data_IF_919419333911
#
_entry.id   IF_919419333911
#
_cell.length_a   1.000
_cell.length_b   1.000
_cell.length_c   1.000
_cell.angle_alpha   90.00
_cell.angle_beta   90.00
_cell.angle_gamma   90.00
#
_symmetry.space_group_name_H-M   'P 1'
#
loop_
_entity.id
_entity.type
_entity.pdbx_description
1 polymer ?
#
# COMPACT_ATOMS: atom_id res chain seq x y z
N UNK A 1 76.11 -9.26 33.40
CA UNK A 1 75.32 -8.21 32.97
C UNK A 1 74.17 -8.58 32.35
N UNK A 2 73.35 -8.67 32.94
CA UNK A 2 71.86 -9.23 32.51
C UNK A 2 71.47 -7.93 31.27
N UNK A 3 70.45 -9.03 30.36
CA UNK A 3 70.03 -8.51 29.46
C UNK A 3 68.44 -8.05 29.71
N UNK A 4 68.07 -7.09 30.18
CA UNK A 4 66.77 -7.03 30.34
C UNK A 4 65.68 -7.26 28.92
N UNK A 5 64.89 -7.78 29.04
CA UNK A 5 63.75 -8.18 27.91
C UNK A 5 62.51 -7.78 28.27
N UNK A 6 62.36 -6.43 27.70
CA UNK A 6 61.19 -5.70 27.17
C UNK A 6 59.90 -6.09 27.04
N UNK A 7 58.85 -7.15 27.14
CA UNK A 7 57.87 -7.33 27.42
C UNK A 7 56.95 -6.51 27.26
N UNK A 8 56.73 -6.19 25.70
CA UNK A 8 55.63 -5.37 25.30
C UNK A 8 54.29 -6.12 25.32
N UNK A 9 53.23 -5.66 25.91
CA UNK A 9 51.80 -6.12 25.52
C UNK A 9 51.03 -5.36 24.02
N UNK A 10 50.91 -5.94 23.75
CA UNK A 10 49.85 -6.11 22.96
C UNK A 10 48.35 -6.19 23.14
N UNK A 11 47.50 -4.85 22.91
CA UNK A 11 46.20 -4.39 23.28
C UNK A 11 45.45 -4.86 21.96
N UNK A 12 44.73 -5.88 22.38
CA UNK A 12 44.07 -6.31 20.88
C UNK A 12 42.68 -5.86 21.45
N UNK A 13 42.23 -4.75 20.18
CA UNK A 13 41.34 -4.07 19.79
C UNK A 13 40.14 -4.66 19.62
N UNK A 14 39.27 -5.66 20.07
CA UNK A 14 37.91 -5.97 19.35
C UNK A 14 36.80 -4.72 18.98
N UNK A 15 37.36 -4.40 17.64
CA UNK A 15 36.15 -3.62 17.33
C UNK A 15 34.89 -4.96 17.03
N UNK A 16 33.78 -4.20 18.18
CA UNK A 16 32.63 -4.89 17.84
C UNK A 16 31.94 -4.15 16.40
N UNK A 17 31.55 -5.03 15.59
CA UNK A 17 30.68 -4.67 14.44
C UNK A 17 29.65 -4.93 14.86
N UNK A 18 29.04 -3.43 15.02
CA UNK A 18 27.38 -3.04 14.92
C UNK A 18 27.09 -3.23 13.89
N UNK A 19 25.86 -4.42 13.88
CA UNK A 19 25.37 -4.74 12.91
C UNK A 19 24.18 -3.80 12.49
N UNK A 20 24.12 -2.73 12.16
CA UNK A 20 22.72 -1.98 11.61
C UNK A 20 22.20 -2.79 10.98
N UNK A 21 21.00 -2.89 11.44
CA UNK A 21 20.05 -3.27 11.15
C UNK A 21 19.07 -2.78 10.07
N UNK A 22 19.25 -2.60 8.72
CA UNK A 22 19.15 -2.04 7.82
C UNK A 22 17.86 -2.67 7.13
N UNK A 23 16.91 -1.85 6.99
CA UNK A 23 15.16 -2.68 6.71
C UNK A 23 15.46 -3.07 5.28
N UNK A 24 15.33 -4.26 4.68
CA UNK A 24 15.60 -5.51 4.23
C UNK A 24 14.47 -4.60 2.72
N UNK A 25 15.15 -3.97 1.72
CA UNK A 25 14.07 -3.59 0.41
C UNK A 25 13.14 -4.55 0.77
N UNK A 26 11.98 -4.14 0.05
CA UNK A 26 10.59 -5.16 -0.18
C UNK A 26 11.22 -6.29 -1.06
N UNK A 27 10.75 -7.30 -1.63
CA UNK A 27 11.06 -7.90 -2.64
C UNK A 27 9.79 -7.46 -3.87
N UNK A 28 10.64 -8.02 -4.86
CA UNK A 28 9.58 -7.56 -5.91
C UNK A 28 8.21 -7.37 -6.75
N UNK A 29 7.69 -8.59 -5.65
CA UNK A 29 6.54 -8.55 -5.77
C UNK A 29 5.44 -7.27 -5.09
N UNK A 30 6.04 -7.43 -3.56
CA UNK A 30 6.01 -6.35 -2.72
C UNK A 30 5.55 -5.03 -3.43
N UNK A 31 6.94 -4.45 -4.34
CA UNK A 31 6.79 -3.44 -5.09
C UNK A 31 5.94 -3.18 -5.92
N UNK A 32 5.73 -4.02 -6.62
CA UNK A 32 4.59 -3.84 -7.85
C UNK A 32 3.01 -4.20 -7.23
N UNK A 33 3.10 -4.67 -6.49
CA UNK A 33 1.56 -4.23 -5.75
C UNK A 33 1.62 -2.97 -5.01
N UNK A 34 2.25 -2.33 -4.19
CA UNK A 34 2.43 -1.42 -3.69
C UNK A 34 2.35 -0.14 -4.58
N UNK A 35 2.86 -0.37 -6.28
CA UNK A 35 2.78 0.34 -7.03
C UNK A 35 1.08 0.32 -7.79
N UNK A 36 0.59 -0.79 -7.94
CA UNK A 36 -0.85 -0.80 -8.41
C UNK A 36 -1.70 -0.28 -7.56
N UNK A 37 -1.70 -0.10 -6.12
CA UNK A 37 -2.74 0.29 -5.44
C UNK A 37 -2.12 1.56 -5.56
N UNK A 38 -1.50 2.10 -5.28
CA UNK A 38 -0.95 4.03 -6.03
C UNK A 38 -1.94 4.19 -6.95
N UNK A 39 -1.44 3.35 -8.19
CA UNK A 39 -2.18 3.58 -9.41
C UNK A 39 -3.33 3.56 -9.33
N UNK A 40 -4.25 2.77 -8.51
CA UNK A 40 -5.92 2.57 -8.08
C UNK A 40 -5.63 4.06 -7.63
N UNK A 41 -5.28 4.42 -6.23
CA UNK A 41 -5.60 5.86 -5.64
C UNK A 41 -5.56 6.99 -6.71
N UNK A 42 -4.37 6.69 -7.71
CA UNK A 42 -4.27 7.89 -8.73
C UNK A 42 -5.88 7.56 -9.61
N UNK A 43 -6.02 6.78 -10.02
CA UNK A 43 -7.38 6.49 -10.83
C UNK A 43 -8.62 6.90 -10.15
N UNK A 44 -8.58 6.81 -9.07
CA UNK A 44 -9.24 7.38 -8.33
C UNK A 44 -9.58 9.33 -7.78
N UNK A 45 -9.00 9.03 -7.47
CA UNK A 45 -8.34 11.36 -8.21
C UNK A 45 -8.35 12.01 -9.11
N UNK A 46 -7.99 11.17 -9.99
CA UNK A 46 -7.73 11.87 -11.19
C UNK A 46 -9.31 11.42 -12.12
N UNK A 47 -10.19 10.87 -11.82
CA UNK A 47 -11.46 10.32 -12.01
C UNK A 47 -11.29 9.40 -13.69
N UNK A 48 -10.01 8.51 -13.65
CA UNK A 48 -9.71 7.98 -14.96
C UNK A 48 -10.55 6.52 -14.63
N UNK A 49 -11.82 6.33 -15.02
CA UNK A 49 -12.13 5.24 -14.76
C UNK A 49 -11.77 4.02 -15.63
N UNK A 50 -11.12 4.43 -16.84
CA UNK A 50 -10.71 3.29 -17.65
C UNK A 50 -8.94 2.89 -17.46
N UNK A 51 -8.40 4.07 -16.25
CA UNK A 51 -7.40 3.08 -15.80
C UNK A 51 -7.58 2.17 -14.34
N UNK A 52 -8.87 2.76 -13.58
CA UNK A 52 -9.65 1.72 -12.64
C UNK A 52 -9.91 0.41 -13.41
N UNK A 53 -10.51 0.32 -14.61
CA UNK A 53 -11.03 -0.53 -15.49
C UNK A 53 -10.21 -1.97 -15.26
N UNK A 54 -8.89 -0.96 -15.80
CA UNK A 54 -7.73 -2.15 -16.15
C UNK A 54 -7.18 -2.86 -14.64
N UNK A 55 -7.32 -2.15 -13.81
CA UNK A 55 -6.75 -2.33 -12.90
C UNK A 55 -7.82 -3.52 -11.63
N UNK A 56 -8.92 -3.32 -11.91
CA UNK A 56 -9.70 -4.18 -11.34
C UNK A 56 -9.60 -5.39 -12.02
N UNK A 57 -10.31 -6.91 -11.26
CA UNK A 57 -10.85 -7.70 -11.63
C UNK A 57 -12.12 -7.69 -12.30
N UNK A 58 -13.11 -8.49 -13.16
CA UNK A 58 -14.23 -8.32 -13.61
C UNK A 58 -15.60 -8.31 -12.81
N UNK A 59 -14.86 -9.04 -11.87
CA UNK A 59 -15.61 -9.58 -10.52
C UNK A 59 -15.66 -8.56 -9.27
N UNK A 60 -14.58 -7.20 -9.17
CA UNK A 60 -14.26 -6.96 -8.29
C UNK A 60 -15.45 -6.56 -7.60
N UNK A 61 -15.22 -6.68 -5.70
CA UNK A 61 -16.42 -5.80 -5.41
C UNK A 61 -15.73 -4.99 -3.92
N UNK A 62 -16.15 -3.56 -3.61
CA UNK A 62 -16.26 -3.18 -2.46
C UNK A 62 -17.18 -3.15 -1.70
N UNK A 63 -17.01 -3.44 -0.19
CA UNK A 63 -17.36 -3.12 0.75
C UNK A 63 -17.03 -1.72 1.20
N UNK A 64 -17.99 -0.47 1.21
CA UNK A 64 -17.72 0.85 1.35
C UNK A 64 -17.51 0.84 3.14
N UNK A 65 -17.39 1.83 3.72
CA UNK A 65 -17.12 2.46 5.05
C UNK A 65 -18.85 2.58 5.90
N UNK A 66 -20.07 2.56 4.96
CA UNK A 66 -21.21 2.03 5.82
C UNK A 66 -21.79 0.49 5.39
N UNK A 67 -20.76 0.11 5.09
CA UNK A 67 -21.32 -1.66 4.97
C UNK A 67 -21.77 -1.84 3.20
N UNK A 68 -21.92 -0.83 2.65
CA UNK A 68 -22.58 -1.09 0.96
C UNK A 68 -21.78 -1.80 0.38
N UNK A 69 -22.20 -2.93 0.14
CA UNK A 69 -21.16 -3.88 -1.60
C UNK A 69 -21.82 -3.32 -2.42
N UNK A 70 -20.58 -2.69 -3.54
CA UNK A 70 -20.66 -2.12 -4.58
C UNK A 70 -19.53 -3.07 -5.15
N UNK A 71 -20.35 -3.16 -7.01
CA UNK A 71 -19.44 -4.35 -7.90
C UNK A 71 -18.29 -3.15 -8.86
N UNK A 72 -17.69 -3.63 -9.62
CA UNK A 72 -16.49 -2.69 -10.58
C UNK A 72 -17.89 -1.57 -11.61
N UNK A 73 -18.73 -2.39 -12.07
CA UNK A 73 -19.60 -1.11 -13.05
C UNK A 73 -19.59 0.14 -12.00
N UNK A 74 -20.11 0.05 -10.66
CA UNK A 74 -20.94 1.01 -9.80
C UNK A 74 -19.49 2.20 -9.45
N UNK A 75 -18.39 1.10 -9.13
CA UNK A 75 -17.11 2.37 -9.07
C UNK A 75 -16.39 2.95 -10.45
N UNK A 76 -16.83 2.54 -11.43
CA UNK A 76 -16.14 2.99 -12.68
C UNK A 76 -16.92 3.99 -13.18
N UNK A 77 -18.88 3.65 -12.72
CA UNK A 77 -19.57 5.16 -12.80
C UNK A 77 -19.52 6.58 -11.62
N UNK A 78 -18.88 6.03 -10.42
CA UNK A 78 -18.24 7.18 -9.12
C UNK A 78 -17.70 7.67 -9.83
N UNK A 79 -16.17 6.98 -10.30
CA UNK A 79 -14.81 7.55 -10.61
C UNK A 79 -14.99 8.05 -11.93
N UNK A 80 -16.01 8.20 -12.73
CA UNK A 80 -16.56 9.05 -14.23
C UNK A 80 -16.90 10.05 -13.58
N UNK A 81 -18.14 9.76 -13.11
CA UNK A 81 -18.81 11.01 -12.62
C UNK A 81 -18.31 12.22 -11.43
N UNK A 82 -17.15 12.21 -10.74
CA UNK A 82 -16.18 12.32 -10.01
C UNK A 82 -17.07 12.69 -9.10
N UNK A 83 -18.01 12.33 -8.54
CA UNK A 83 -18.65 12.74 -7.20
C UNK A 83 -18.09 11.07 -6.18
N UNK A 84 -18.15 11.62 -4.81
CA UNK A 84 -17.31 12.98 -4.75
C UNK A 84 -16.18 13.25 -5.41
N UNK A 85 -15.49 13.97 -5.42
CA UNK A 85 -14.42 14.97 -6.30
C UNK A 85 -13.30 14.66 -4.95
N UNK A 86 -11.88 13.96 -5.31
CA UNK A 86 -10.86 14.18 -4.48
C UNK A 86 -9.91 15.01 -5.02
N UNK A 87 -9.38 15.77 -4.04
CA UNK A 87 -8.04 16.38 -3.90
C UNK A 87 -7.04 15.78 -3.25
N UNK A 88 -7.26 14.36 -2.49
CA UNK A 88 -6.05 13.50 -2.12
C UNK A 88 -6.81 12.52 -1.68
N UNK A 89 -6.35 10.87 -2.62
CA UNK A 89 -6.24 10.26 -1.88
C UNK A 89 -4.82 9.47 -1.64
N UNK A 90 -4.60 9.12 -0.89
CA UNK A 90 -3.55 8.46 -0.67
C UNK A 90 -3.23 7.51 0.60
N UNK A 91 -2.51 6.68 0.06
CA UNK A 91 -2.42 5.17 1.48
C UNK A 91 -1.13 5.39 1.87
N UNK A 92 -0.66 5.41 2.98
CA UNK A 92 0.10 4.95 3.81
C UNK A 92 -0.25 3.84 5.11
N UNK A 93 0.79 3.34 5.80
CA UNK A 93 0.87 3.11 6.84
C UNK A 93 0.55 0.96 6.21
N UNK A 94 0.79 0.36 5.12
CA UNK A 94 0.36 -0.40 4.30
C UNK A 94 1.67 -1.75 4.50
N UNK A 95 0.47 -2.64 4.81
CA UNK A 95 1.33 -3.93 4.91
C UNK A 95 1.57 -4.77 3.76
N UNK A 96 1.61 -5.29 3.24
CA UNK A 96 1.64 -6.43 2.29
C UNK A 96 1.72 -7.61 3.05
N UNK A 97 0.87 -8.94 2.28
CA UNK A 97 1.29 -10.31 2.63
C UNK A 97 0.90 -11.09 1.49
N UNK A 98 1.84 -11.87 1.11
CA UNK A 98 1.93 -12.79 -0.24
C UNK A 98 1.44 -14.17 -0.28
N UNK A 99 0.44 -14.58 -1.12
CA UNK A 99 -0.08 -16.42 -0.63
C UNK A 99 -0.22 -16.79 -2.27
N UNK A 100 0.78 -16.99 -3.01
CA UNK A 100 1.19 -17.45 -4.28
C UNK A 100 0.67 -16.34 -4.92
N UNK A 101 -0.57 -16.63 -6.14
CA UNK A 101 -0.82 -15.57 -6.99
C UNK A 101 -1.97 -15.13 -6.36
N UNK A 102 -2.36 -14.98 -4.67
CA UNK A 102 -3.13 -13.82 -3.83
C UNK A 102 -2.06 -12.85 -3.28
N UNK A 103 -2.58 -11.90 -2.95
CA UNK A 103 -1.79 -10.95 -1.98
C UNK A 103 -3.01 -10.06 -1.22
N UNK A 104 -2.81 -9.87 0.16
CA UNK A 104 -3.77 -8.96 1.04
C UNK A 104 -2.66 -7.57 1.11
N UNK A 105 -3.16 -6.49 1.42
CA UNK A 105 -2.54 -5.15 1.62
C UNK A 105 -3.30 -4.74 2.48
N UNK A 106 -3.44 -4.25 3.75
CA UNK A 106 -3.88 -3.77 4.81
C UNK A 106 -3.15 -2.47 4.98
N UNK A 107 -3.84 -1.22 5.02
CA UNK A 107 -3.27 0.45 4.88
C UNK A 107 -3.91 1.09 5.64
N UNK A 108 -3.60 2.66 5.40
CA UNK A 108 -4.48 3.53 5.95
C UNK A 108 -5.33 4.47 4.71
N UNK A 109 -6.11 4.93 4.14
CA UNK A 109 -6.18 6.02 3.23
C UNK A 109 -6.53 7.09 3.87
N UNK A 110 -6.26 8.31 3.54
CA UNK A 110 -6.48 9.16 3.90
C UNK A 110 -7.01 10.05 2.76
N UNK A 111 -8.15 10.92 2.65
CA UNK A 111 -8.75 11.54 1.22
C UNK A 111 -9.36 12.61 1.54
N UNK A 112 -9.70 13.15 1.15
CA UNK A 112 -9.75 14.90 1.45
C UNK A 112 -10.57 15.45 -0.32
N UNK A 113 -11.67 16.23 -0.46
CA UNK A 113 -12.37 16.72 -1.28
C UNK A 113 -13.75 17.23 -0.94
N UNK A 114 -15.06 16.82 -1.94
CA UNK A 114 -15.54 17.42 -1.86
C UNK A 114 -17.08 16.71 -2.45
N UNK A 115 -17.81 16.75 -1.34
CA UNK A 115 -19.30 15.87 -1.95
C UNK A 115 -20.42 16.08 -1.49
N UNK A 116 -21.37 16.44 -2.28
CA UNK A 116 -23.05 17.29 -2.66
C UNK A 116 -22.34 18.76 -3.07
N UNK A 117 -21.11 19.36 -2.95
CA UNK A 117 -20.53 20.76 -2.74
C UNK A 117 -20.01 20.66 -1.81
N UNK A 118 -20.07 19.85 -0.77
CA UNK A 118 -19.95 20.13 0.56
C UNK A 118 -18.19 19.81 0.71
N UNK A 119 -17.09 20.39 1.57
CA UNK A 119 -15.88 19.58 2.08
C UNK A 119 -15.65 18.76 2.53
N UNK A 120 -14.90 17.75 2.97
CA UNK A 120 -15.03 16.33 3.89
C UNK A 120 -13.45 15.76 3.87
N UNK A 121 -12.78 15.63 4.98
CA UNK A 121 -11.92 14.99 4.87
C UNK A 121 -12.01 13.98 6.19
N UNK A 122 -11.63 12.76 5.69
CA UNK A 122 -11.45 11.08 6.65
C UNK A 122 -10.06 10.42 6.25
N UNK A 123 -9.98 9.48 7.12
CA UNK A 123 -9.34 7.99 7.08
C UNK A 123 -9.91 6.98 7.47
N UNK A 124 -9.74 6.39 6.64
CA UNK A 124 -9.94 4.69 6.19
C UNK A 124 -8.75 3.67 6.79
N UNK A 125 -9.25 2.72 7.14
CA UNK A 125 -8.75 1.67 7.64
C UNK A 125 -8.79 0.28 5.99
N UNK A 126 -8.12 0.44 5.71
CA UNK A 126 -8.63 -0.63 4.55
C UNK A 126 -8.14 -1.84 4.35
N UNK A 127 -8.93 -3.15 3.99
CA UNK A 127 -8.06 -4.52 3.59
C UNK A 127 -8.24 -5.06 1.77
N UNK A 128 -7.43 -4.63 0.95
CA UNK A 128 -7.41 -5.00 -0.20
C UNK A 128 -7.19 -6.32 -0.50
N UNK A 129 -8.01 -7.29 -1.32
CA UNK A 129 -6.94 -8.89 -1.88
C UNK A 129 -7.22 -8.26 -3.23
N UNK A 130 -5.81 -8.46 -3.29
CA UNK A 130 -4.69 -9.04 -5.03
C UNK A 130 -5.05 -10.16 -5.41
N UNK A 131 -5.17 -10.40 -6.72
CA UNK A 131 -4.90 -11.51 -7.29
C UNK A 131 -4.09 -11.67 -8.72
N UNK A 132 -3.09 -12.45 -8.96
CA UNK A 132 -2.16 -12.27 -10.72
C UNK A 132 -2.81 -12.89 -11.27
N UNK A 133 -3.36 -12.34 -12.26
CA UNK A 133 -3.50 -13.36 -13.48
C UNK A 133 -2.80 -12.53 -14.40
N UNK A 134 -2.25 -13.24 -15.60
CA UNK A 134 -1.62 -13.33 -16.69
C UNK A 134 -0.56 -12.24 -16.61
N UNK A 135 0.08 -12.68 -15.15
CA UNK A 135 1.40 -11.86 -14.63
C UNK A 135 1.16 -10.29 -14.36
N UNK A 136 -0.33 -10.02 -14.18
CA UNK A 136 -0.32 -8.70 -13.70
C UNK A 136 -1.39 -8.54 -12.19
N UNK A 137 -0.98 -8.19 -11.48
CA UNK A 137 -1.93 -7.96 -9.89
C UNK A 137 -3.11 -6.90 -10.33
N UNK A 138 -4.13 -7.79 -10.06
CA UNK A 138 -5.35 -6.93 -10.34
C UNK A 138 -6.39 -7.05 -8.41
N UNK A 139 -7.06 -6.05 -8.72
CA UNK A 139 -7.74 -5.45 -7.15
C UNK A 139 -8.94 -6.66 -7.24
N UNK A 140 -9.10 -7.46 -6.78
CA UNK A 140 -10.29 -9.03 -6.55
C UNK A 140 -11.60 -7.95 -5.61
N UNK A 141 -10.91 -7.65 -4.61
CA UNK A 141 -12.14 -6.81 -3.34
C UNK A 141 -11.29 -5.87 -2.88
N UNK A 142 -11.78 -5.12 -2.02
CA UNK A 142 -11.98 -4.13 -1.25
C UNK A 142 -12.64 -3.73 -0.29
N UNK A 143 -12.27 -4.05 1.34
CA UNK A 143 -13.32 -3.61 2.36
C UNK A 143 -12.50 -1.98 3.06
N UNK A 144 -13.67 -1.47 3.20
CA UNK A 144 -12.97 0.18 4.35
C UNK A 144 -13.75 0.55 5.12
N UNK A 145 -12.83 0.44 6.41
CA UNK A 145 -13.70 1.44 7.75
C UNK A 145 -13.63 2.23 7.93
N UNK A 146 -14.42 3.25 8.40
CA UNK A 146 -13.88 4.53 9.01
C UNK A 146 -13.12 4.90 9.90
N UNK A 147 -11.97 5.29 10.36
CA UNK A 147 -11.21 5.64 11.46
C UNK A 147 -11.70 6.49 12.31
N UNK A 148 -12.18 6.59 13.34
CA UNK A 148 -12.25 7.45 14.77
C UNK A 148 -11.63 8.98 14.14
#
# INVERSE_FOLDING_TARGET
MERKTGRRWLLAVLIGMATTAGAVAPDQATRELLQAEADVCQAFEAGHADALRRALTVDFTLVDSHGNVTNLKQNLAEVAAREPFYEEFRNHDQQVRLYGDAALIVGITSIRGRAGGEPFAANFRYTDTWVRRDGKWLLAASHASRLP
#
